data_IF_542072249264
#
_entry.id   IF_542072249264
#
_cell.length_a   1.000
_cell.length_b   1.000
_cell.length_c   1.000
_cell.angle_alpha   90.00
_cell.angle_beta   90.00
_cell.angle_gamma   90.00
#
_symmetry.space_group_name_H-M   'P 1'
#
loop_
_entity.id
_entity.type
_entity.pdbx_description
1 polymer ?
#
# COMPACT_ATOMS: atom_id res chain seq x y z
N UNK A 1 -7.43 -2.11 4.01
CA UNK A 1 -9.18 -2.78 4.00
C UNK A 1 -8.41 -4.62 3.80
N UNK A 2 -7.78 -5.46 2.90
CA UNK A 2 -7.54 -6.39 3.34
C UNK A 2 -7.35 -6.93 4.65
N UNK A 3 -6.38 -6.33 5.49
CA UNK A 3 -6.14 -6.86 6.54
C UNK A 3 -7.14 -6.70 7.70
N UNK A 4 -8.14 -5.67 7.30
CA UNK A 4 -9.54 -5.51 8.41
C UNK A 4 -10.23 -6.63 7.90
N UNK A 5 -10.19 -6.95 6.60
CA UNK A 5 -11.59 -7.94 6.45
C UNK A 5 -10.76 -9.72 6.83
N UNK A 6 -9.59 -9.80 7.13
CA UNK A 6 -8.78 -10.71 7.46
C UNK A 6 -9.31 -10.85 9.01
N UNK A 7 -9.18 -9.77 9.70
CA UNK A 7 -8.74 -10.07 11.06
C UNK A 7 -10.39 -9.75 11.58
N UNK A 8 -11.57 -9.36 11.05
CA UNK A 8 -12.92 -10.01 11.18
C UNK A 8 -13.20 -11.06 11.08
N UNK A 9 -12.77 -11.60 9.91
CA UNK A 9 -12.77 -13.28 9.39
C UNK A 9 -12.26 -14.16 10.85
N UNK A 10 -11.17 -13.64 11.18
CA UNK A 10 -10.42 -14.25 12.06
C UNK A 10 -11.02 -14.24 13.91
N UNK A 11 -11.65 -13.13 13.94
CA UNK A 11 -12.39 -12.82 14.98
C UNK A 11 -13.46 -13.73 14.87
N UNK A 12 -14.69 -14.00 13.84
CA UNK A 12 -15.66 -14.21 13.66
C UNK A 12 -15.92 -16.42 13.93
N UNK A 13 -13.84 -16.72 12.98
CA UNK A 13 -13.71 -18.17 13.18
C UNK A 13 -13.44 -18.49 15.06
N UNK A 14 -12.76 -17.57 15.55
CA UNK A 14 -12.40 -18.03 17.03
C UNK A 14 -13.69 -17.32 18.19
N UNK A 15 -14.57 -16.89 17.84
CA UNK A 15 -15.94 -16.56 18.21
C UNK A 15 -16.79 -18.37 18.43
N UNK A 16 -16.46 -18.66 17.03
CA UNK A 16 -16.92 -20.57 16.87
C UNK A 16 -15.90 -21.56 17.17
N UNK A 17 -14.78 -20.80 18.17
CA UNK A 17 -13.80 -21.84 18.43
C UNK A 17 -13.18 -22.35 17.36
N UNK A 18 -12.95 -22.12 16.16
CA UNK A 18 -11.79 -22.57 15.18
C UNK A 18 -10.81 -21.54 15.65
N UNK A 19 -9.33 -22.34 15.08
CA UNK A 19 -8.75 -22.18 15.79
C UNK A 19 -7.37 -23.00 14.24
N UNK A 20 -7.55 -21.44 12.75
CA UNK A 20 -6.58 -22.15 12.02
C UNK A 20 -5.13 -21.38 12.23
N UNK A 21 -4.65 -20.80 12.89
CA UNK A 21 -3.50 -20.14 12.81
C UNK A 21 -2.96 -20.63 14.61
N UNK A 22 -1.63 -20.36 14.62
CA UNK A 22 -0.90 -21.04 15.81
C UNK A 22 -1.07 -19.57 16.60
N UNK A 23 -0.84 -19.95 17.84
CA UNK A 23 -1.02 -18.72 18.70
C UNK A 23 0.17 -17.12 18.54
N UNK A 24 1.50 -18.16 18.29
CA UNK A 24 2.50 -17.43 17.80
C UNK A 24 2.27 -16.23 16.97
N UNK A 25 1.48 -17.30 15.85
CA UNK A 25 1.05 -16.53 14.29
C UNK A 25 0.05 -15.39 14.49
N UNK A 26 -1.19 -15.77 15.45
CA UNK A 26 -1.96 -14.75 15.89
C UNK A 26 -1.65 -13.41 16.40
N UNK A 27 -0.27 -13.81 17.63
CA UNK A 27 0.01 -12.80 18.62
C UNK A 27 0.87 -11.87 17.21
N UNK A 28 1.44 -12.14 16.34
CA UNK A 28 2.10 -11.59 15.46
C UNK A 28 1.09 -10.61 14.63
N UNK A 29 0.34 -11.26 14.03
CA UNK A 29 -0.68 -10.95 13.57
C UNK A 29 -1.56 -9.64 13.59
N UNK A 30 -2.02 -9.57 15.23
CA UNK A 30 -2.37 -8.69 16.11
C UNK A 30 -1.48 -7.31 16.49
N UNK A 31 -0.30 -7.98 16.97
CA UNK A 31 1.12 -7.00 17.06
C UNK A 31 0.94 -6.16 15.69
N UNK A 32 1.09 -6.64 14.65
CA UNK A 32 1.64 -6.12 13.15
C UNK A 32 -0.29 -5.23 12.96
N UNK A 33 -1.03 -5.38 13.21
CA UNK A 33 -2.34 -4.78 13.01
C UNK A 33 -2.40 -3.25 14.31
N UNK A 34 -1.72 -3.39 15.39
CA UNK A 34 -1.91 -2.12 16.37
C UNK A 34 -0.30 -1.18 16.07
N UNK A 35 0.82 -2.06 15.61
CA UNK A 35 1.44 -1.16 15.02
C UNK A 35 1.37 0.02 13.36
N UNK A 36 0.60 -1.07 12.63
CA UNK A 36 0.55 -0.60 11.08
C UNK A 36 -0.99 0.12 10.78
N UNK A 37 -1.56 -0.51 11.35
CA UNK A 37 -3.10 -0.11 11.42
C UNK A 37 -3.28 1.01 12.27
N UNK A 38 -2.66 0.57 13.11
CA UNK A 38 -2.93 2.08 14.48
C UNK A 38 -2.17 3.38 14.24
N UNK A 39 -0.79 2.62 13.33
CA UNK A 39 -0.64 4.03 13.13
C UNK A 39 -0.72 4.61 11.66
N UNK A 40 -1.09 4.34 10.94
CA UNK A 40 -2.14 4.48 10.12
C UNK A 40 -2.79 5.70 10.33
N UNK A 41 -3.98 4.92 11.16
CA UNK A 41 -5.18 5.94 11.74
C UNK A 41 -4.58 6.96 12.70
N UNK A 42 -3.58 6.67 13.12
CA UNK A 42 -3.19 8.11 14.14
C UNK A 42 -2.75 9.17 13.87
N UNK A 43 -1.90 8.88 12.40
CA UNK A 43 -0.78 9.86 11.74
C UNK A 43 -2.20 10.48 10.18
N UNK A 44 -3.12 9.41 10.37
CA UNK A 44 -4.72 9.84 9.00
C UNK A 44 -5.44 10.94 9.86
N UNK A 45 -5.92 10.34 11.30
CA UNK A 45 -6.85 11.14 11.81
C UNK A 45 -6.48 12.36 12.63
N UNK A 46 -5.38 12.39 12.86
CA UNK A 46 -5.10 13.60 13.23
C UNK A 46 -5.35 14.82 12.31
N UNK A 47 -5.28 14.67 10.83
CA UNK A 47 -5.31 15.54 10.10
C UNK A 47 -7.21 15.92 9.54
N UNK A 48 -8.01 15.06 10.02
CA UNK A 48 -9.64 14.96 9.34
C UNK A 48 -9.84 16.26 10.16
N UNK A 49 -10.00 16.53 11.64
CA UNK A 49 -10.16 17.70 11.90
C UNK A 49 -10.06 18.99 11.74
N UNK A 50 -8.53 19.19 11.41
CA UNK A 50 -7.94 20.42 10.45
C UNK A 50 -8.76 21.55 9.63
N UNK A 51 -8.96 22.78 9.99
CA UNK A 51 -9.62 23.78 9.58
C UNK A 51 -9.02 24.57 8.42
N UNK A 52 -7.26 23.24 8.52
CA UNK A 52 -6.81 24.49 7.36
C UNK A 52 -6.36 23.45 6.00
N UNK A 53 -5.95 24.52 4.80
CA UNK A 53 -5.08 23.90 3.79
C UNK A 53 -4.77 22.58 3.88
N UNK A 54 -4.76 20.88 3.59
CA UNK A 54 -4.03 19.98 3.73
C UNK A 54 -3.58 19.62 2.21
N UNK A 55 -2.20 19.62 1.99
CA UNK A 55 -1.58 19.14 0.67
C UNK A 55 -1.53 17.67 1.29
N UNK A 56 -1.02 16.85 0.09
CA UNK A 56 -0.54 15.83 -0.10
C UNK A 56 0.57 15.12 0.93
N UNK A 57 1.43 16.41 1.43
CA UNK A 57 2.66 15.61 1.88
C UNK A 57 2.12 15.38 3.65
N UNK A 58 0.88 16.05 3.82
CA UNK A 58 0.54 15.73 4.95
C UNK A 58 0.31 13.92 5.91
N UNK A 59 -0.25 13.60 4.17
CA UNK A 59 -0.70 12.35 4.32
C UNK A 59 0.41 11.34 4.08
N UNK A 60 1.35 11.23 3.68
CA UNK A 60 3.17 10.64 3.66
C UNK A 60 3.10 9.69 4.80
N UNK A 61 3.34 10.24 6.09
CA UNK A 61 3.68 9.65 7.16
C UNK A 61 2.68 8.37 7.48
N UNK A 62 1.25 8.21 6.99
CA UNK A 62 0.16 7.52 7.18
C UNK A 62 0.34 6.50 5.92
N UNK A 63 0.90 6.97 4.71
CA UNK A 63 0.88 6.03 3.55
C UNK A 63 2.06 5.31 3.82
N UNK A 64 3.43 5.69 4.41
CA UNK A 64 4.29 4.56 4.79
C UNK A 64 3.86 3.01 5.70
N UNK A 65 2.74 3.79 6.59
CA UNK A 65 2.30 1.86 7.27
C UNK A 65 1.80 1.07 6.10
N UNK A 66 0.76 2.05 5.37
CA UNK A 66 0.58 1.24 4.32
C UNK A 66 1.15 0.41 3.69
N UNK A 67 2.31 1.15 3.05
CA UNK A 67 3.27 0.19 2.11
C UNK A 67 3.93 -0.60 2.81
N UNK A 68 4.12 -0.62 4.36
CA UNK A 68 4.74 -1.82 5.41
C UNK A 68 3.87 -2.67 5.38
N UNK A 69 2.60 -2.20 5.68
CA UNK A 69 1.39 -3.17 5.35
C UNK A 69 1.37 -4.54 4.47
N UNK A 70 1.78 -4.01 3.42
CA UNK A 70 1.65 -5.09 1.73
C UNK A 70 2.17 -6.11 2.00
N UNK A 71 3.88 -6.12 2.34
CA UNK A 71 4.61 -7.11 2.23
C UNK A 71 4.37 -8.13 3.92
N UNK A 72 3.42 -7.19 5.04
CA UNK A 72 3.11 -8.22 6.03
C UNK A 72 1.48 -8.79 5.82
N UNK A 73 0.64 -8.12 4.98
CA UNK A 73 -0.11 -9.41 4.76
C UNK A 73 0.15 -10.49 3.45
N UNK A 74 1.27 -9.92 2.02
CA UNK A 74 1.23 -10.75 1.46
C UNK A 74 2.21 -12.07 2.06
N UNK A 75 3.05 -11.86 3.25
CA UNK A 75 3.64 -12.91 4.04
C UNK A 75 2.90 -14.05 4.62
N UNK A 76 1.44 -13.24 5.37
CA UNK A 76 0.16 -13.67 5.81
C UNK A 76 -0.27 -14.46 4.90
N UNK A 77 -0.63 -13.94 3.84
CA UNK A 77 -1.48 -14.70 2.79
C UNK A 77 -0.87 -15.91 2.20
N UNK A 78 0.59 -16.05 1.94
CA UNK A 78 1.56 -17.12 1.96
C UNK A 78 1.73 -17.79 2.56
N UNK A 79 1.96 -17.81 4.36
CA UNK A 79 2.19 -18.52 4.49
C UNK A 79 0.89 -19.40 5.42
N UNK A 80 -0.24 -18.33 5.78
CA UNK A 80 -1.40 -19.34 6.15
C UNK A 80 -2.54 -19.89 5.50
N UNK A 81 -2.94 -18.90 4.43
CA UNK A 81 -3.93 -19.27 3.43
C UNK A 81 -3.57 -20.08 2.05
N UNK A 82 -2.47 -19.85 1.54
CA UNK A 82 -1.41 -20.98 0.45
C UNK A 82 -1.00 -21.68 0.87
N UNK A 83 -0.80 -21.97 2.60
CA UNK A 83 0.34 -22.70 3.29
C UNK A 83 0.35 -24.49 2.41
N UNK A 84 -1.32 -25.43 2.33
CA UNK A 84 -1.32 -26.21 1.91
C UNK A 84 -1.22 -26.27 0.03
N UNK A 85 -1.44 -25.50 -0.50
CA UNK A 85 -1.49 -24.92 -2.14
C UNK A 85 -0.25 -24.66 -3.06
N UNK A 86 0.58 -25.40 -3.06
CA UNK A 86 2.38 -25.13 -3.45
C UNK A 86 2.15 -24.85 -5.02
N UNK A 87 1.30 -24.81 -5.90
CA UNK A 87 0.83 -24.14 -7.00
C UNK A 87 0.61 -22.72 -6.59
N UNK A 88 -0.36 -22.61 -5.84
CA UNK A 88 -0.49 -21.18 -5.54
C UNK A 88 0.03 -19.83 -4.91
N UNK A 89 0.95 -20.68 -4.06
CA UNK A 89 2.10 -19.67 -3.22
C UNK A 89 3.29 -19.42 -4.54
N UNK A 90 3.31 -20.91 -5.52
CA UNK A 90 4.80 -19.99 -6.25
C UNK A 90 3.95 -19.45 -7.57
N UNK A 91 2.54 -18.89 -7.55
CA UNK A 91 2.10 -18.13 -8.62
C UNK A 91 1.63 -16.98 -7.51
N UNK A 92 1.63 -16.88 -6.84
CA UNK A 92 1.58 -15.81 -5.52
C UNK A 92 2.62 -15.25 -5.70
N UNK A 93 3.46 -15.57 -5.71
CA UNK A 93 5.19 -15.56 -5.70
C UNK A 93 5.94 -15.43 -7.00
N UNK A 94 5.33 -15.23 -7.68
CA UNK A 94 5.61 -14.50 -9.10
C UNK A 94 5.02 -13.14 -9.24
N UNK A 95 3.61 -12.92 -9.28
CA UNK A 95 2.98 -12.11 -8.93
C UNK A 95 3.10 -11.14 -8.34
N UNK A 96 3.89 -11.02 -6.87
CA UNK A 96 4.56 -10.04 -6.39
C UNK A 96 5.92 -9.98 -6.49
N UNK A 97 6.37 -10.71 -7.67
CA UNK A 97 7.38 -10.38 -8.59
C UNK A 97 7.48 -9.37 -8.98
N UNK A 98 6.91 -9.71 -10.22
CA UNK A 98 5.82 -8.63 -11.10
C UNK A 98 5.27 -7.62 -10.85
N UNK A 99 4.70 -7.39 -9.54
CA UNK A 99 4.80 -6.27 -9.25
C UNK A 99 5.81 -5.49 -8.55
N UNK A 100 6.50 -5.94 -8.23
CA UNK A 100 7.88 -5.18 -7.61
C UNK A 100 7.96 -4.59 -9.10
N UNK A 101 8.62 -5.53 -9.80
CA UNK A 101 9.12 -5.18 -11.62
C UNK A 101 7.95 -4.19 -12.06
N UNK A 102 7.15 -3.69 -12.08
CA UNK A 102 5.93 -2.57 -12.45
C UNK A 102 6.29 -1.40 -11.12
N UNK A 103 6.62 -1.58 -9.89
CA UNK A 103 7.07 -0.20 -9.09
C UNK A 103 8.44 0.23 -9.95
N UNK A 104 9.22 -0.49 -9.95
CA UNK A 104 10.69 0.37 -10.60
C UNK A 104 10.38 0.64 -11.86
N UNK A 105 10.09 0.21 -12.94
CA UNK A 105 9.10 0.53 -13.92
C UNK A 105 8.63 1.76 -13.81
N UNK A 106 7.49 2.00 -13.01
CA UNK A 106 6.85 3.00 -12.37
C UNK A 106 7.60 4.28 -12.50
N UNK A 107 8.91 3.97 -11.34
CA UNK A 107 9.11 5.14 -10.75
C UNK A 107 10.10 5.34 -11.78
N UNK A 108 10.97 4.55 -12.66
CA UNK A 108 11.88 5.47 -13.17
C UNK A 108 10.66 5.86 -14.47
N UNK A 109 9.77 5.34 -15.16
CA UNK A 109 8.91 6.36 -15.75
C UNK A 109 8.17 7.96 -15.17
N UNK A 110 8.12 8.00 -13.98
CA UNK A 110 7.77 8.93 -13.41
C UNK A 110 8.90 10.15 -12.44
N UNK A 111 10.39 9.53 -13.07
CA UNK A 111 11.38 9.97 -12.03
C UNK A 111 11.95 11.39 -12.58
N UNK A 112 11.36 11.91 -13.77
CA UNK A 112 11.48 13.00 -14.24
C UNK A 112 10.32 14.26 -13.70
N UNK A 113 9.84 14.04 -13.21
CA UNK A 113 8.70 14.78 -12.24
C UNK A 113 9.47 14.77 -10.77
N UNK A 114 9.95 14.01 -10.57
CA UNK A 114 10.90 13.80 -9.32
C UNK A 114 12.12 14.76 -9.26
N UNK A 115 13.10 14.71 -9.87
CA UNK A 115 14.11 15.26 -10.32
C UNK A 115 14.09 16.63 -11.21
N UNK A 116 13.30 16.79 -11.93
CA UNK A 116 13.17 17.73 -12.58
C UNK A 116 14.33 18.14 -13.48
N UNK A 117 14.72 16.97 -14.17
CA UNK A 117 16.26 16.69 -15.11
C UNK A 117 15.92 17.33 -16.98
N UNK A 118 14.68 17.54 -16.86
CA UNK A 118 14.12 17.74 -18.34
C UNK A 118 12.92 18.29 -18.85
N UNK A 119 13.11 19.37 -19.49
CA UNK A 119 12.04 20.55 -19.81
C UNK A 119 10.86 19.64 -20.73
N UNK A 120 10.11 19.12 -20.06
CA UNK A 120 8.92 18.42 -20.74
C UNK A 120 7.98 19.79 -21.57
N UNK A 121 7.45 20.08 -22.25
CA UNK A 121 6.28 20.63 -23.03
C UNK A 121 4.95 20.31 -22.37
N UNK A 122 3.80 21.29 -22.15
CA UNK A 122 2.54 20.96 -21.85
C UNK A 122 2.03 19.46 -22.21
N UNK A 123 2.12 19.05 -23.85
CA UNK A 123 1.70 17.66 -23.94
C UNK A 123 2.62 17.03 -23.89
N UNK A 124 3.64 16.78 -23.38
CA UNK A 124 4.70 15.55 -22.80
C UNK A 124 4.20 15.39 -21.26
N UNK A 125 3.99 16.39 -21.15
CA UNK A 125 3.60 16.00 -19.21
C UNK A 125 2.04 15.40 -19.50
N UNK A 126 0.89 16.11 -20.47
CA UNK A 126 -0.09 15.34 -20.67
C UNK A 126 -0.14 13.95 -20.63
N UNK A 127 0.55 13.50 -22.21
CA UNK A 127 0.64 12.10 -22.12
C UNK A 127 1.53 11.40 -21.19
N UNK A 128 2.35 11.81 -19.88
CA UNK A 128 2.69 10.81 -19.23
C UNK A 128 1.85 11.20 -17.92
N UNK A 129 0.45 11.66 -18.01
CA UNK A 129 -0.32 11.56 -16.80
C UNK A 129 -1.40 9.53 -17.20
N UNK A 130 -1.03 9.77 -16.21
CA UNK A 130 -1.80 7.85 -15.87
C UNK A 130 -3.74 8.49 -15.16
N UNK A 131 -3.55 9.54 -14.63
CA UNK A 131 -4.79 10.27 -13.86
C UNK A 131 -5.29 11.56 -14.71
N UNK A 132 -6.78 11.52 -15.15
CA UNK A 132 -6.51 13.18 -15.90
C UNK A 132 -6.44 14.25 -14.50
N UNK A 133 -6.99 14.05 -13.53
CA UNK A 133 -6.77 14.31 -12.19
C UNK A 133 -5.76 15.13 -11.69
N UNK A 134 -4.54 14.67 -12.60
CA UNK A 134 -3.12 14.86 -12.38
C UNK A 134 -3.00 16.04 -12.81
N UNK A 135 -2.89 17.54 -12.09
CA UNK A 135 -2.09 18.78 -12.55
C UNK A 135 -0.74 18.87 -12.08
N UNK A 136 -0.19 18.77 -13.52
CA UNK A 136 1.67 19.53 -12.94
C UNK A 136 1.88 21.19 -13.59
N UNK A 137 2.50 21.64 -12.96
CA UNK A 137 3.20 22.73 -13.20
C UNK A 137 3.50 22.63 -14.77
N UNK A 138 3.12 23.09 -15.23
CA UNK A 138 3.87 23.39 -17.21
C UNK A 138 3.86 25.10 -16.93
N UNK A 139 5.48 25.53 -17.19
CA UNK A 139 5.16 26.66 -17.84
C UNK A 139 5.26 26.93 -19.39
N UNK A 140 4.60 27.71 -19.70
CA UNK A 140 4.70 27.52 -21.51
C UNK A 140 5.65 28.31 -21.84
N UNK A 141 6.91 27.65 -22.26
CA UNK A 141 7.85 28.29 -22.81
C UNK A 141 7.69 29.75 -23.99
N UNK A 142 8.40 30.71 -23.46
CA UNK A 142 8.73 32.07 -24.21
C UNK A 142 8.81 31.72 -25.52
#
# INVERSE_FOLDING_TARGET
MVYLFLMVVYLLRRQRAIYDITNVQWNLFLLSGYLLVGGYFLNFLFFVPMERTLFIHHYLPSLLFKIILIPVIANHLNNVLLKDIKILQILFKYCCFIYLLAMIWSYNYFSVFTYGTLSLSRNQINDKKWLQSWDFLSHDGL
#
